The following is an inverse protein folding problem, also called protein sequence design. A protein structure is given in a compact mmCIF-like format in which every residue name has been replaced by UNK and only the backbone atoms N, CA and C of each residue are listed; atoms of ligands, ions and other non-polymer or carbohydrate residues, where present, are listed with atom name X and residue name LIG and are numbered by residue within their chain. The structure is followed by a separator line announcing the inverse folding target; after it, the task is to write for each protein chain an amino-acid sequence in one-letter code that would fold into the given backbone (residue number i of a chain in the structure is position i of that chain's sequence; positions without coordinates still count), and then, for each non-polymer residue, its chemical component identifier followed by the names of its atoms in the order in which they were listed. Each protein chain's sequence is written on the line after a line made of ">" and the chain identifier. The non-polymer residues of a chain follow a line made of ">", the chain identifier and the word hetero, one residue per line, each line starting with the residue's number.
data_IF_606331017829
#
_entry.id   IF_606331017829
#
_cell.length_a   1.000
_cell.length_b   1.000
_cell.length_c   1.000
_cell.angle_alpha   90.00
_cell.angle_beta   90.00
_cell.angle_gamma   90.00
#
_symmetry.space_group_name_H-M   'P 1'
#
loop_
_entity.id
_entity.type
_entity.pdbx_description
1 polymer ?
#
# COMPACT_ATOMS: atom_id res chain seq x y z
N UNK A 1 5.48 3.65 21.00
CA UNK A 1 4.26 4.89 20.19
C UNK A 1 5.03 4.26 18.60
N UNK A 2 3.94 4.46 17.96
CA UNK A 2 4.15 4.28 16.24
C UNK A 2 3.85 5.12 15.21
N UNK A 3 4.34 5.78 14.99
CA UNK A 3 3.60 6.95 13.65
C UNK A 3 3.78 6.12 12.37
N UNK A 4 2.81 5.94 11.36
CA UNK A 4 2.56 5.42 9.81
C UNK A 4 2.19 5.93 9.07
N UNK A 5 2.52 5.99 7.80
CA UNK A 5 1.88 5.93 6.53
C UNK A 5 1.44 4.98 5.96
N UNK A 6 0.31 5.46 5.15
CA UNK A 6 -0.65 4.49 4.34
C UNK A 6 -0.70 4.95 2.77
N UNK A 7 -0.35 3.98 2.44
CA UNK A 7 -0.42 4.62 0.79
C UNK A 7 -2.09 4.18 0.12
N UNK A 8 -2.85 5.09 -0.14
CA UNK A 8 -4.43 4.29 -0.87
C UNK A 8 -3.99 3.94 -1.73
N UNK A 9 -3.01 4.10 -2.68
CA UNK A 9 -3.17 3.21 -3.78
C UNK A 9 -2.63 1.84 -4.20
N UNK A 10 -1.55 1.90 -3.14
CA UNK A 10 -0.95 0.44 -3.12
C UNK A 10 -1.30 -0.51 -1.84
N UNK A 11 -2.08 0.12 -1.12
CA UNK A 11 -2.39 -0.56 0.03
C UNK A 11 -1.46 -0.83 1.16
N UNK A 12 -0.10 -0.53 0.92
CA UNK A 12 1.00 -0.33 1.64
C UNK A 12 0.72 0.40 2.86
N UNK A 13 0.98 -0.24 4.04
CA UNK A 13 1.25 0.51 5.14
C UNK A 13 3.10 0.69 5.66
N UNK A 14 3.36 1.74 5.50
CA UNK A 14 5.32 1.81 5.98
C UNK A 14 5.02 2.60 7.93
N UNK A 15 6.01 2.07 8.68
CA UNK A 15 6.12 2.80 9.86
C UNK A 15 7.08 3.90 9.27
N UNK A 16 6.65 5.08 10.26
CA UNK A 16 7.99 6.19 9.97
C UNK A 16 8.63 6.31 11.24
N UNK A 17 7.94 6.48 12.08
CA UNK A 17 8.75 6.24 13.84
C UNK A 17 8.28 5.43 14.56
N UNK A 18 8.69 4.57 15.30
CA UNK A 18 8.66 3.63 16.30
C UNK A 18 9.87 4.07 17.51
N UNK A 19 8.89 4.02 18.61
CA UNK A 19 9.69 4.93 19.85
C UNK A 19 8.97 3.39 21.06
N UNK A 20 10.27 3.09 21.43
CA UNK A 20 9.32 1.50 22.54
C UNK A 20 10.21 2.03 23.75
N UNK A 21 9.48 2.01 24.98
CA UNK A 21 10.06 2.12 26.53
C UNK A 21 10.05 1.39 26.75
N UNK A 22 11.18 0.27 27.94
CA UNK A 22 11.46 -0.50 28.40
C UNK A 22 12.24 -0.86 29.37
N UNK A 23 11.63 -1.78 30.41
CA UNK A 23 12.29 -1.74 31.68
C UNK A 23 12.76 -2.99 32.09
N UNK A 24 14.04 -3.37 31.65
CA UNK A 24 14.47 -4.72 32.13
C UNK A 24 15.48 -4.53 33.31
N UNK A 25 14.95 -3.52 34.17
CA UNK A 25 15.57 -3.36 35.33
C UNK A 25 17.10 -3.34 35.27
N UNK A 26 18.11 -3.48 36.27
CA UNK A 26 19.42 -3.35 35.60
C UNK A 26 19.72 -4.06 34.22
N UNK A 27 20.07 -3.30 33.38
CA UNK A 27 20.49 -3.38 32.29
C UNK A 27 22.18 -3.96 31.91
N UNK A 28 22.82 -5.11 32.20
CA UNK A 28 23.97 -6.16 32.15
C UNK A 28 24.88 -5.45 31.08
N UNK A 29 24.05 -6.01 30.00
CA UNK A 29 25.02 -5.56 28.49
C UNK A 29 23.71 -5.05 27.76
N UNK A 30 24.32 -3.36 27.40
CA UNK A 30 23.21 -2.59 25.93
C UNK A 30 23.01 -3.28 25.18
N UNK A 31 24.27 -3.84 24.27
CA UNK A 31 24.57 -4.10 23.24
C UNK A 31 23.69 -5.56 23.18
N UNK A 32 23.64 -6.45 23.73
CA UNK A 32 22.49 -7.60 23.88
C UNK A 32 21.34 -7.33 23.77
N UNK A 33 20.90 -6.43 24.95
CA UNK A 33 19.82 -5.84 25.79
C UNK A 33 19.08 -4.75 24.14
N UNK A 34 19.66 -4.32 23.37
CA UNK A 34 18.83 -3.37 22.32
C UNK A 34 18.84 -4.78 21.04
N UNK A 35 19.77 -5.28 21.05
CA UNK A 35 19.62 -6.55 19.97
C UNK A 35 18.12 -7.30 20.22
N UNK A 36 17.69 -7.80 21.37
CA UNK A 36 17.03 -8.71 21.62
C UNK A 36 15.67 -7.66 21.75
N UNK A 37 15.61 -6.32 21.90
CA UNK A 37 14.67 -5.67 21.48
C UNK A 37 14.16 -5.34 20.07
N UNK A 38 15.20 -5.00 19.49
CA UNK A 38 15.47 -4.92 17.67
C UNK A 38 14.83 -6.02 17.32
N UNK A 39 15.20 -7.37 17.81
CA UNK A 39 14.75 -8.45 17.06
C UNK A 39 13.48 -8.73 17.32
N UNK A 40 12.40 -8.74 18.80
CA UNK A 40 11.67 -8.39 19.11
C UNK A 40 10.52 -7.76 18.36
N UNK A 41 11.20 -6.48 17.93
CA UNK A 41 10.40 -5.40 17.11
C UNK A 41 10.00 -5.76 15.80
N UNK A 42 11.37 -6.74 14.86
CA UNK A 42 11.12 -6.39 13.73
C UNK A 42 9.64 -8.22 13.66
N UNK A 43 10.70 -8.93 14.34
CA UNK A 43 9.24 -10.50 14.88
C UNK A 43 8.02 -9.46 14.62
N UNK A 44 7.51 -8.75 15.31
CA UNK A 44 6.19 -8.16 15.62
C UNK A 44 5.92 -7.63 14.56
N UNK A 45 6.74 -6.86 13.63
CA UNK A 45 6.47 -5.82 12.28
C UNK A 45 5.99 -6.87 11.84
N UNK A 46 6.46 -8.22 11.40
CA UNK A 46 6.56 -9.24 10.40
C UNK A 46 4.89 -9.86 10.93
N UNK A 47 4.57 -10.20 12.16
CA UNK A 47 3.39 -10.70 12.44
C UNK A 47 2.42 -9.61 12.13
N UNK A 48 2.51 -8.07 12.50
CA UNK A 48 1.47 -7.46 12.50
C UNK A 48 1.53 -6.71 10.86
N UNK A 49 1.99 -7.45 9.55
CA UNK A 49 1.93 -6.90 8.98
C UNK A 49 1.90 -7.38 7.37
N UNK A 50 2.63 -8.48 7.50
CA UNK A 50 3.06 -9.64 6.65
C UNK A 50 2.36 -11.05 6.63
N UNK A 51 2.93 -11.44 7.94
CA UNK A 51 2.93 -13.07 8.29
C UNK A 51 1.45 -13.60 8.50
N UNK A 52 0.82 -14.43 7.54
CA UNK A 52 -0.35 -14.80 7.53
C UNK A 52 -0.48 -16.37 7.46
N UNK A 53 -0.96 -16.67 8.34
CA UNK A 53 -1.14 -18.46 8.14
C UNK A 53 -2.52 -18.85 7.15
N UNK A 54 -2.46 -19.43 6.13
CA UNK A 54 -3.84 -19.33 5.12
C UNK A 54 -4.06 -20.76 5.26
N UNK A 55 -5.39 -20.96 4.53
CA UNK A 55 -5.57 -22.21 4.75
C UNK A 55 -6.94 -22.49 3.45
N UNK A 56 -7.03 -23.36 2.91
CA UNK A 56 -8.02 -23.53 1.74
C UNK A 56 -9.45 -24.44 2.47
N UNK A 57 -10.53 -24.14 1.71
CA UNK A 57 -11.63 -24.86 2.27
C UNK A 57 -11.58 -26.08 2.74
N UNK A 58 -10.71 -26.87 2.24
CA UNK A 58 -10.76 -28.22 2.67
C UNK A 58 -9.28 -28.18 3.38
N UNK A 59 -8.99 -27.47 4.08
CA UNK A 59 -7.56 -27.42 5.47
C UNK A 59 -6.72 -27.77 4.71
N UNK A 60 -6.50 -27.75 3.78
CA UNK A 60 -4.79 -27.38 3.48
C UNK A 60 -4.31 -25.96 3.64
N UNK A 61 -2.93 -26.38 4.11
CA UNK A 61 -2.25 -24.94 4.16
C UNK A 61 -1.41 -24.25 2.79
N UNK A 62 -1.84 -23.50 2.92
CA UNK A 62 -1.09 -22.38 1.80
C UNK A 62 0.11 -21.69 1.86
N UNK A 63 0.63 -21.07 3.26
CA UNK A 63 1.45 -20.27 3.48
C UNK A 63 2.90 -21.50 3.64
N UNK A 64 3.17 -22.39 3.26
CA UNK A 64 4.13 -23.71 3.13
C UNK A 64 5.00 -23.24 2.88
N UNK A 65 5.86 -22.29 2.13
CA UNK A 65 6.25 -21.48 0.93
C UNK A 65 7.39 -19.92 1.34
N UNK A 66 8.26 -19.80 1.90
CA UNK A 66 8.72 -17.93 1.56
C UNK A 66 8.27 -17.00 0.58
N UNK A 67 7.06 -18.06 -0.81
CA UNK A 67 6.72 -17.02 -1.53
C UNK A 67 5.06 -16.88 -1.05
N UNK A 68 5.16 -17.64 0.09
CA UNK A 68 3.37 -17.35 0.08
C UNK A 68 3.58 -16.49 1.39
N UNK A 69 4.67 -17.34 2.51
CA UNK A 69 5.02 -16.76 3.98
C UNK A 69 5.78 -15.58 3.28
N UNK A 70 5.02 -14.28 3.80
CA UNK A 70 6.49 -13.21 4.00
C UNK A 70 6.71 -12.91 4.66
N UNK A 71 8.24 -12.84 5.20
CA UNK A 71 8.78 -12.09 6.25
C UNK A 71 9.49 -10.71 6.12
N UNK A 72 9.41 -10.36 7.32
CA UNK A 72 9.80 -8.67 7.01
C UNK A 72 11.48 -8.13 6.77
N UNK A 73 11.46 -7.45 5.69
CA UNK A 73 12.84 -7.10 5.41
C UNK A 73 13.38 -6.15 6.11
N UNK A 74 14.71 -5.59 5.81
CA UNK A 74 14.93 -4.34 5.91
C UNK A 74 14.04 -2.74 5.46
N UNK A 75 13.15 -3.05 4.44
CA UNK A 75 12.40 -1.84 3.78
C UNK A 75 11.36 -2.16 4.59
N UNK A 76 11.12 -2.99 5.41
CA UNK A 76 9.54 -3.07 6.26
C UNK A 76 9.67 -2.74 8.06
N UNK A 77 11.32 -2.59 8.26
CA UNK A 77 11.75 -2.69 9.60
C UNK A 77 12.80 -1.71 9.60
N UNK A 78 12.24 -0.47 9.89
CA UNK A 78 13.23 0.72 10.25
C UNK A 78 13.80 0.52 12.14
N UNK A 79 14.58 1.43 12.35
CA UNK A 79 15.23 0.96 13.40
C UNK A 79 14.21 1.72 14.57
N UNK A 80 13.82 1.30 15.57
CA UNK A 80 13.39 1.69 16.62
C UNK A 80 14.18 2.90 17.26
N UNK A 81 13.46 3.58 18.35
CA UNK A 81 14.11 4.61 18.95
C UNK A 81 13.87 3.83 20.52
N UNK A 82 15.10 3.70 21.06
CA UNK A 82 14.60 2.45 21.90
C UNK A 82 15.04 3.75 23.92
N UNK A 83 14.03 3.63 24.74
CA UNK A 83 14.22 4.02 25.90
C UNK A 83 14.43 2.74 26.82
N UNK A 84 15.50 3.09 27.63
CA UNK A 84 15.62 1.93 28.72
C UNK A 84 15.28 3.09 29.96
N UNK A 85 14.38 2.17 30.51
CA UNK A 85 13.85 2.26 32.33
C UNK A 85 14.40 1.89 33.21
N UNK A 86 15.14 1.70 34.04
CA UNK A 86 15.73 1.18 34.88
C UNK A 86 15.39 1.00 36.35
N UNK A 87 14.57 0.51 36.35
CA UNK A 87 13.93 -0.15 37.93
C UNK A 87 14.49 -1.71 38.53
N UNK A 88 15.49 -2.08 39.61
CA UNK A 88 16.08 -2.64 39.52
C UNK A 88 15.35 -3.46 40.35
N UNK A 89 15.23 -5.39 40.12
CA UNK A 89 14.66 -6.15 40.94
C UNK A 89 15.12 -6.60 42.76
N UNK A 90 14.22 -6.37 43.54
CA UNK A 90 15.00 -6.96 44.72
C UNK A 90 15.14 -8.45 44.69
N UNK A 91 14.49 -8.86 44.07
CA UNK A 91 14.61 -10.60 43.97
C UNK A 91 16.09 -11.09 43.09
N UNK A 92 16.73 -10.16 42.85
CA UNK A 92 17.61 -10.73 41.73
C UNK A 92 18.81 -10.19 42.13
N UNK A 93 20.25 -10.69 42.42
CA UNK A 93 21.60 -10.31 42.63
C UNK A 93 21.89 -8.93 41.69
N UNK A 94 21.34 -8.99 40.55
CA UNK A 94 22.19 -8.15 39.92
C UNK A 94 21.05 -7.16 39.64
N UNK A 95 20.09 -7.33 40.40
CA UNK A 95 18.63 -6.08 39.85
C UNK A 95 17.83 -6.39 38.16
N UNK A 96 18.54 -7.43 37.86
CA UNK A 96 18.08 -7.76 36.07
C UNK A 96 16.04 -8.04 36.51
N UNK A 97 15.83 -7.75 35.35
CA UNK A 97 14.42 -8.54 35.14
C UNK A 97 14.99 -8.80 33.49
N UNK A 98 13.79 -10.01 33.63
CA UNK A 98 13.15 -10.47 32.15
C UNK A 98 13.31 -9.35 30.86
N UNK A 99 14.00 -9.65 29.79
CA UNK A 99 14.14 -9.01 28.45
C UNK A 99 13.51 -9.40 27.41
N UNK A 100 13.77 -10.74 26.94
CA UNK A 100 13.50 -11.11 25.67
C UNK A 100 12.37 -11.11 24.61
N UNK A 101 11.21 -11.09 24.30
CA UNK A 101 10.58 -10.93 23.62
C UNK A 101 9.51 -9.94 24.12
N UNK A 102 10.04 -8.41 24.89
CA UNK A 102 8.83 -7.88 24.94
C UNK A 102 8.15 -6.75 24.33
N UNK A 103 9.05 -6.70 23.35
CA UNK A 103 8.50 -5.73 22.43
C UNK A 103 7.64 -6.73 21.27
N UNK A 104 7.27 -8.07 21.39
CA UNK A 104 6.37 -8.59 20.54
C UNK A 104 4.99 -8.55 21.45
N UNK A 105 4.79 -7.80 22.24
CA UNK A 105 3.31 -7.66 22.51
C UNK A 105 2.68 -6.31 22.33
N UNK A 106 3.77 -5.23 22.58
CA UNK A 106 3.22 -4.27 22.50
C UNK A 106 3.37 -3.22 21.13
N UNK A 107 4.18 -3.85 20.26
CA UNK A 107 4.08 -3.68 19.36
C UNK A 107 2.83 -3.99 17.92
N UNK A 108 2.03 -4.71 17.79
CA UNK A 108 1.18 -5.23 17.16
C UNK A 108 0.11 -4.38 17.26
N UNK A 109 0.03 -3.88 18.90
CA UNK A 109 -1.09 -2.65 19.73
C UNK A 109 -1.03 -1.44 19.12
N UNK A 110 0.52 -1.13 19.08
CA UNK A 110 1.00 0.15 18.63
C UNK A 110 0.77 0.36 17.06
N UNK A 111 0.82 -0.04 16.26
CA UNK A 111 0.89 -1.04 14.74
C UNK A 111 -1.06 -0.34 14.26
N UNK A 112 -1.32 -1.67 15.22
CA UNK A 112 -3.00 -1.40 15.00
C UNK A 112 -4.05 -0.15 15.84
N UNK A 113 -3.44 0.62 16.41
CA UNK A 113 -4.22 1.95 17.06
C UNK A 113 -3.58 2.90 16.41
N UNK A 114 -2.41 3.15 15.62
CA UNK A 114 -1.94 4.14 14.84
C UNK A 114 -2.79 3.88 13.41
N UNK A 115 -3.28 2.71 13.08
CA UNK A 115 -3.81 2.28 11.93
C UNK A 115 -5.41 2.52 11.80
N UNK A 116 -5.80 2.34 13.35
CA UNK A 116 -7.23 2.53 13.66
C UNK A 116 -7.30 4.10 13.93
N UNK A 117 -6.30 4.96 14.09
CA UNK A 117 -6.05 6.55 14.16
C UNK A 117 -6.26 7.23 12.69
N UNK A 118 -5.01 6.59 11.98
CA UNK A 118 -5.40 7.28 10.75
C UNK A 118 -6.33 6.89 9.75
N UNK A 119 -7.32 5.83 9.60
CA UNK A 119 -8.13 5.70 9.16
C UNK A 119 -9.78 5.93 9.87
N UNK A 120 -9.76 6.56 10.94
CA UNK A 120 -10.96 6.92 12.48
C UNK A 120 -11.37 5.53 12.21
N UNK A 121 -11.35 4.00 12.34
CA UNK A 121 -12.06 3.23 12.23
C UNK A 121 -11.42 2.12 13.69
N UNK A 122 -12.50 1.53 14.72
CA UNK A 122 -12.37 0.61 15.72
C UNK A 122 -12.18 -0.98 14.66
N UNK A 123 -11.72 -1.61 15.86
CA UNK A 123 -11.56 -3.06 15.80
C UNK A 123 -10.86 -3.84 14.07
N UNK A 124 -9.67 -2.98 14.56
CA UNK A 124 -8.44 -3.12 13.31
C UNK A 124 -8.11 -4.78 13.70
N UNK A 125 -7.83 -5.99 12.71
CA UNK A 125 -7.60 -7.16 12.39
C UNK A 125 -6.32 -7.30 12.02
N UNK A 126 -5.40 -7.88 12.92
CA UNK A 126 -3.95 -8.21 12.58
C UNK A 126 -4.06 -9.20 11.93
N UNK A 127 -2.62 -10.19 10.82
CA UNK A 127 -2.31 -8.77 9.97
C UNK A 127 -2.59 -7.78 9.06
N UNK A 128 -2.23 -6.65 8.77
CA UNK A 128 -2.42 -5.46 8.32
C UNK A 128 -1.86 -6.33 6.92
N UNK A 129 -1.99 -6.67 6.08
CA UNK A 129 -1.61 -7.19 4.73
C UNK A 129 -2.39 -6.16 3.57
N UNK A 130 -2.03 -6.18 2.82
CA UNK A 130 -2.24 -4.99 1.67
C UNK A 130 -3.32 -5.05 1.17
N UNK A 131 -3.93 -6.43 1.16
CA UNK A 131 -5.68 -6.86 0.80
C UNK A 131 -6.68 -6.82 2.04
N UNK A 132 -6.13 -7.13 3.21
CA UNK A 132 -6.48 -6.18 4.28
C UNK A 132 -7.09 -4.17 4.11
N UNK A 133 -5.60 -3.88 4.02
CA UNK A 133 -5.73 -2.37 4.31
C UNK A 133 -6.61 -2.34 3.36
N UNK A 134 -6.68 -2.44 1.74
CA UNK A 134 -7.38 -2.46 0.63
C UNK A 134 -8.60 -2.46 1.31
N UNK A 135 -9.12 -3.53 1.72
CA UNK A 135 -10.56 -3.55 2.51
C UNK A 135 -11.06 -1.98 2.91
N UNK A 136 -10.54 -2.37 4.40
CA UNK A 136 -10.47 -0.94 5.11
C UNK A 136 -11.08 0.47 4.69
N UNK A 137 -9.50 0.61 3.72
CA UNK A 137 -9.94 1.41 3.11
C UNK A 137 -11.07 1.96 1.66
N UNK A 138 -11.78 0.93 1.10
CA UNK A 138 -13.14 0.74 0.90
C UNK A 138 -14.06 1.05 1.76
N UNK A 139 -14.05 0.26 3.11
CA UNK A 139 -15.31 0.18 3.63
C UNK A 139 -15.47 1.84 4.40
N UNK A 140 -14.32 2.89 4.49
CA UNK A 140 -14.52 3.69 4.63
C UNK A 140 -15.02 4.58 3.71
N UNK A 141 -14.45 4.39 2.58
CA UNK A 141 -15.57 4.77 0.83
C UNK A 141 -17.19 4.44 1.30
N UNK A 142 -17.32 3.38 1.41
CA UNK A 142 -18.28 3.19 1.94
C UNK A 142 -19.49 4.03 2.37
N UNK A 143 -19.40 4.59 3.21
CA UNK A 143 -20.30 5.75 3.47
C UNK A 143 -20.48 6.91 2.76
N UNK A 144 -19.75 6.72 1.48
CA UNK A 144 -20.28 7.90 0.26
C UNK A 144 -19.81 7.01 -1.03
N UNK A 145 -20.90 5.94 -1.10
CA UNK A 145 -21.21 5.20 -2.44
C UNK A 145 -20.86 6.30 -3.25
N UNK A 146 -19.96 6.79 -4.64
CA UNK A 146 -19.92 7.61 -5.52
C UNK A 146 -21.03 7.53 -6.25
N UNK A 147 -22.78 7.63 -6.21
CA UNK A 147 -23.60 8.17 -7.03
C UNK A 147 -23.79 7.77 -8.66
N UNK A 148 -22.28 8.63 -8.69
CA UNK A 148 -22.57 8.60 -10.04
C UNK A 148 -20.99 8.45 -11.21
N UNK A 149 -21.33 6.91 -11.14
CA UNK A 149 -20.37 6.22 -11.81
C UNK A 149 -21.50 5.88 -12.90
N UNK A 150 -21.60 6.39 -14.24
CA UNK A 150 -22.08 6.09 -15.95
C UNK A 150 -21.92 5.15 -16.16
N UNK A 151 -22.82 3.72 -15.85
CA UNK A 151 -22.71 2.68 -15.70
C UNK A 151 -22.25 2.12 -17.60
N UNK A 152 -22.14 2.97 -18.52
CA UNK A 152 -22.40 2.75 -20.23
C UNK A 152 -21.09 1.68 -20.44
N UNK A 153 -20.08 1.83 -19.93
CA UNK A 153 -19.05 0.70 -20.05
C UNK A 153 -19.46 -0.38 -19.75
N UNK A 154 -19.80 -1.79 -20.96
CA UNK A 154 -20.12 -3.07 -20.21
C UNK A 154 -18.65 -3.34 -20.26
N UNK A 155 -17.81 -3.75 -18.97
CA UNK A 155 -16.49 -4.27 -18.54
C UNK A 155 -16.65 -5.82 -18.30
N UNK A 156 -17.61 -6.72 -18.58
CA UNK A 156 -18.32 -8.12 -18.38
C UNK A 156 -17.48 -9.25 -19.50
N UNK A 157 -16.63 -8.66 -20.78
CA UNK A 157 -15.79 -9.47 -20.89
C UNK A 157 -14.32 -9.06 -20.51
N UNK A 158 -14.08 -8.16 -19.58
CA UNK A 158 -13.02 -8.41 -18.81
C UNK A 158 -12.83 -9.13 -17.30
N UNK A 159 -12.05 -10.10 -17.26
CA UNK A 159 -11.28 -10.27 -15.89
C UNK A 159 -11.17 -10.09 -14.60
N UNK A 160 -10.83 -8.81 -15.38
CA UNK A 160 -10.02 -8.36 -14.45
C UNK A 160 -11.13 -6.49 -14.24
N UNK A 161 -11.73 -6.22 -13.68
CA UNK A 161 -12.17 -4.37 -14.01
C UNK A 161 -12.39 -4.03 -12.30
N UNK A 162 -12.60 -2.99 -12.41
CA UNK A 162 -12.78 -1.77 -11.11
C UNK A 162 -13.54 -0.57 -11.53
N UNK A 163 -13.71 0.77 -10.65
CA UNK A 163 -13.98 2.08 -10.67
C UNK A 163 -13.79 1.99 -9.72
N UNK A 164 -13.15 3.23 -9.65
CA UNK A 164 -13.48 4.14 -8.03
C UNK A 164 -13.61 5.95 -8.39
N UNK A 165 -13.28 6.57 -7.21
CA UNK A 165 -13.30 8.13 -7.40
C UNK A 165 -12.66 8.68 -6.36
N UNK A 166 -11.82 9.62 -6.87
CA UNK A 166 -10.95 10.31 -5.78
C UNK A 166 -11.63 12.25 -6.00
N UNK A 167 -11.73 12.45 -4.24
CA UNK A 167 -11.90 13.83 -4.25
C UNK A 167 -10.06 14.55 -4.66
N UNK A 168 -10.26 15.47 -5.41
CA UNK A 168 -8.10 16.68 -5.40
C UNK A 168 -8.78 17.55 -4.96
N UNK A 169 -8.20 18.15 -4.24
CA UNK A 169 -7.70 19.84 -4.52
C UNK A 169 -7.09 20.25 -5.33
N UNK A 170 -7.64 20.45 -6.62
CA UNK A 170 -7.27 21.19 -7.33
C UNK A 170 -8.43 21.37 -8.67
N UNK A 171 -8.13 22.66 -9.56
CA UNK A 171 -9.21 23.21 -10.18
C UNK A 171 -8.86 22.00 -11.11
N UNK A 172 -10.28 21.71 -11.98
CA UNK A 172 -10.30 21.13 -12.85
C UNK A 172 -9.61 20.81 -14.11
N UNK A 173 -9.45 22.50 -14.67
CA UNK A 173 -8.59 23.28 -15.88
C UNK A 173 -7.29 22.55 -15.47
N UNK A 174 -6.34 23.14 -14.11
CA UNK A 174 -5.30 22.21 -14.12
C UNK A 174 -5.08 21.39 -13.81
N UNK A 175 -5.89 20.17 -13.36
CA UNK A 175 -5.74 18.75 -12.94
C UNK A 175 -6.07 18.60 -14.97
N UNK A 176 -6.68 18.64 -15.92
CA UNK A 176 -6.54 18.40 -16.95
C UNK A 176 -5.31 18.62 -17.91
N UNK A 177 -5.27 20.08 -17.48
CA UNK A 177 -3.38 20.05 -18.50
C UNK A 177 -2.43 19.59 -17.63
N UNK A 178 -2.28 19.07 -16.15
CA UNK A 178 -1.54 17.98 -15.60
C UNK A 178 -1.82 16.63 -16.13
N UNK A 179 -2.75 15.55 -16.31
CA UNK A 179 -2.84 14.51 -16.75
C UNK A 179 -2.97 14.29 -18.32
N UNK A 180 -2.79 15.63 -19.40
CA UNK A 180 -2.37 15.48 -20.53
C UNK A 180 -0.50 16.12 -21.16
N UNK A 181 -0.11 16.15 -19.84
CA UNK A 181 1.38 16.65 -19.76
C UNK A 181 1.99 15.27 -19.83
N UNK A 182 2.25 14.85 -20.56
CA UNK A 182 3.24 13.47 -20.86
C UNK A 182 4.81 13.70 -20.30
N UNK A 183 4.98 14.49 -20.42
CA UNK A 183 6.52 14.91 -19.66
C UNK A 183 6.64 14.56 -18.85
N UNK A 184 5.87 14.90 -17.87
CA UNK A 184 5.21 15.41 -16.09
C UNK A 184 4.95 13.35 -15.58
N UNK A 185 3.81 12.62 -16.53
CA UNK A 185 3.42 11.58 -16.10
C UNK A 185 4.41 10.58 -15.73
N UNK A 186 5.58 10.58 -16.65
CA UNK A 186 6.63 9.85 -16.63
C UNK A 186 6.75 9.74 -15.04
N UNK A 187 7.06 10.60 -14.54
CA UNK A 187 7.57 11.07 -13.15
C UNK A 187 6.74 10.33 -12.46
N UNK A 188 5.30 10.19 -12.41
CA UNK A 188 4.49 9.99 -11.72
C UNK A 188 4.25 8.75 -11.40
N UNK A 189 4.14 8.01 -12.64
CA UNK A 189 3.56 6.53 -12.79
C UNK A 189 4.42 5.76 -12.45
N UNK A 190 3.75 4.90 -11.11
CA UNK A 190 5.04 4.42 -10.18
C UNK A 190 5.43 3.20 -11.17
N UNK A 191 6.91 2.45 -11.54
CA UNK A 191 7.38 2.10 -12.31
C UNK A 191 8.02 2.50 -13.83
N UNK A 192 7.74 3.79 -14.06
CA UNK A 192 7.52 3.98 -15.30
C UNK A 192 8.82 4.42 -15.58
N UNK A 193 9.39 3.62 -16.95
CA UNK A 193 10.70 4.26 -17.19
C UNK A 193 10.96 5.40 -18.11
N UNK A 194 10.15 4.99 -19.41
CA UNK A 194 9.84 5.88 -20.38
C UNK A 194 8.41 5.95 -20.78
N UNK A 195 7.94 7.26 -20.88
CA UNK A 195 6.62 7.36 -22.06
C UNK A 195 6.82 8.56 -22.88
N UNK A 196 6.33 8.50 -24.28
CA UNK A 196 6.88 9.28 -25.48
C UNK A 196 5.37 9.50 -26.29
N UNK A 197 5.01 10.68 -26.67
CA UNK A 197 4.14 10.62 -27.64
C UNK A 197 4.55 10.56 -29.00
N UNK A 198 3.96 9.42 -29.33
CA UNK A 198 4.46 8.89 -31.00
C UNK A 198 3.54 9.36 -32.29
N UNK A 199 2.14 9.77 -31.61
CA UNK A 199 1.15 10.31 -32.65
C UNK A 199 0.54 10.84 -31.64
N UNK A 200 0.06 12.00 -31.81
CA UNK A 200 -1.30 12.84 -31.29
C UNK A 200 -2.01 12.18 -30.78
N UNK A 201 -2.23 12.13 -29.61
CA UNK A 201 -2.68 11.16 -28.26
C UNK A 201 -2.64 9.53 -27.93
N UNK A 202 -1.57 9.07 -28.58
CA UNK A 202 -0.94 7.40 -28.79
C UNK A 202 0.34 7.89 -28.18
N UNK A 203 0.80 7.36 -27.06
CA UNK A 203 1.76 6.81 -26.22
C UNK A 203 2.19 5.72 -26.10
N UNK A 204 3.43 5.77 -26.43
CA UNK A 204 4.45 4.56 -26.08
C UNK A 204 5.46 4.58 -24.90
N UNK A 205 5.21 3.24 -24.14
CA UNK A 205 6.43 3.35 -22.89
C UNK A 205 6.91 2.16 -22.62
N UNK A 206 7.56 2.36 -21.50
CA UNK A 206 8.02 0.90 -20.74
C UNK A 206 7.91 1.19 -19.20
N UNK A 207 7.19 0.38 -18.69
CA UNK A 207 6.92 -0.01 -17.45
C UNK A 207 7.62 -1.14 -16.33
N UNK A 208 8.64 -1.04 -15.44
CA UNK A 208 8.90 -2.26 -14.37
C UNK A 208 8.11 -2.11 -13.82
N UNK A 209 7.14 -3.62 -13.66
CA UNK A 209 6.06 -4.28 -12.84
C UNK A 209 7.16 -4.96 -11.44
N UNK A 210 7.35 -4.98 -10.29
CA UNK A 210 7.74 -5.97 -9.32
C UNK A 210 6.34 -6.59 -8.73
N UNK A 211 6.17 -8.48 -9.03
CA UNK A 211 5.57 -8.91 -8.32
C UNK A 211 6.26 -10.02 -7.59
N UNK A 212 5.92 -9.48 -6.46
CA UNK A 212 6.70 -10.40 -5.80
C UNK A 212 8.37 -10.21 -5.59
N UNK A 213 9.06 -11.44 -5.56
CA UNK A 213 10.69 -11.45 -6.77
C UNK A 213 11.01 -11.24 -7.49
N UNK A 214 9.88 -11.32 -8.65
CA UNK A 214 9.96 -10.97 -10.06
C UNK A 214 9.82 -9.57 -10.61
N UNK A 215 10.81 -9.56 -11.64
CA UNK A 215 10.50 -8.02 -11.50
C UNK A 215 10.78 -8.01 -13.04
N UNK A 216 10.14 -7.69 -13.93
CA UNK A 216 9.44 -7.99 -15.18
C UNK A 216 9.16 -6.37 -15.51
N UNK A 217 9.78 -5.99 -17.01
CA UNK A 217 9.91 -4.84 -17.93
C UNK A 217 8.80 -5.45 -18.78
N UNK A 218 7.62 -4.45 -19.08
CA UNK A 218 6.92 -4.23 -20.18
C UNK A 218 7.00 -2.82 -21.02
N UNK A 219 6.48 -3.66 -22.07
CA UNK A 219 6.47 -2.53 -23.70
C UNK A 219 4.99 -2.40 -23.52
N UNK A 220 4.57 -1.17 -23.26
CA UNK A 220 3.11 -0.91 -24.00
C UNK A 220 3.11 0.38 -24.46
N UNK A 221 1.62 0.12 -25.35
CA UNK A 221 1.25 1.33 -26.70
C UNK A 221 -0.27 1.71 -25.74
N UNK A 222 -0.57 2.91 -25.54
CA UNK A 222 -1.69 3.35 -24.94
C UNK A 222 -2.25 4.77 -26.52
N UNK A 223 -3.47 4.71 -26.54
CA UNK A 223 -4.32 5.21 -27.29
C UNK A 223 -5.63 5.69 -26.08
N UNK A 224 -5.34 7.63 -26.60
CA UNK A 224 -6.32 8.40 -25.62
C UNK A 224 -7.23 8.75 -26.48
N UNK A 225 -9.07 8.35 -26.48
CA UNK A 225 -9.71 8.53 -27.36
C UNK A 225 -11.40 9.14 -26.52
N UNK A 226 -12.00 9.74 -27.81
CA UNK A 226 -13.45 10.27 -26.81
C UNK A 226 -13.35 11.15 -26.19
N UNK A 227 -12.21 12.20 -26.57
CA UNK A 227 -11.93 13.01 -25.39
C UNK A 227 -13.07 14.11 -25.51
N UNK A 228 -13.45 14.53 -24.15
CA UNK A 228 -14.09 16.00 -24.23
C UNK A 228 -13.54 16.64 -23.69
N UNK A 229 -12.98 18.06 -23.80
CA UNK A 229 -12.11 18.96 -23.00
C UNK A 229 -12.69 18.80 -21.48
N UNK A 230 -11.58 18.80 -20.58
CA UNK A 230 -12.11 18.81 -18.95
C UNK A 230 -13.24 18.62 -18.12
N UNK A 231 -13.51 17.29 -19.91
CA UNK A 231 -14.85 16.18 -18.56
C UNK A 231 -14.61 14.92 -18.97
N UNK A 232 -14.13 14.25 -19.67
CA UNK A 232 -13.71 12.76 -19.72
C UNK A 232 -12.70 12.35 -20.90
N UNK A 233 -12.01 11.48 -20.76
CA UNK A 233 -11.78 10.28 -21.71
C UNK A 233 -11.58 8.90 -21.56
N UNK A 234 -11.39 8.46 -22.87
CA UNK A 234 -11.62 6.54 -22.83
C UNK A 234 -10.14 6.86 -23.50
N UNK A 235 -9.57 5.60 -22.23
CA UNK A 235 -7.55 5.09 -22.47
C UNK A 235 -7.88 3.60 -22.69
N UNK A 236 -7.47 3.31 -24.17
CA UNK A 236 -6.80 1.73 -24.32
C UNK A 236 -5.64 1.43 -24.15
N UNK A 237 -4.98 0.33 -24.15
CA UNK A 237 -3.95 -0.06 -24.57
C UNK A 237 -3.49 -1.58 -24.46
N UNK A 238 -2.50 -2.04 -24.60
CA UNK A 238 -2.02 -2.91 -25.20
C UNK A 238 -0.48 -2.94 -24.36
N UNK A 239 0.15 -4.20 -23.81
CA UNK A 239 1.60 -4.55 -23.29
C UNK A 239 1.95 -6.06 -23.46
N UNK A 240 3.06 -6.09 -23.61
CA UNK A 240 3.82 -7.36 -23.71
C UNK A 240 5.37 -7.01 -22.91
N UNK A 241 5.63 -8.02 -22.64
CA UNK A 241 6.45 -8.22 -21.26
C UNK A 241 7.15 -9.94 -21.35
N UNK A 242 8.01 -10.29 -19.99
CA UNK A 242 8.30 -11.46 -20.47
C UNK A 242 7.84 -12.65 -19.73
N UNK A 243 6.45 -11.98 -18.62
CA UNK A 243 5.35 -12.47 -18.30
C UNK A 243 3.89 -12.69 -18.93
N UNK A 244 4.25 -12.20 -19.90
CA UNK A 244 3.17 -12.34 -20.52
C UNK A 244 2.52 -10.76 -21.48
N UNK A 245 1.42 -11.42 -22.43
CA UNK A 245 0.86 -9.90 -22.69
C UNK A 245 -0.77 -9.71 -22.03
N UNK A 246 -0.71 -8.60 -21.87
CA UNK A 246 -1.99 -7.52 -21.35
C UNK A 246 -2.93 -6.33 -22.18
N UNK A 247 -4.05 -6.47 -22.38
CA UNK A 247 -4.74 -5.08 -23.38
C UNK A 247 -5.82 -4.91 -22.03
N UNK A 248 -5.96 -3.83 -22.31
CA UNK A 248 -6.83 -2.68 -21.14
C UNK A 248 -7.46 -1.98 -21.64
N UNK A 249 -8.46 -1.39 -21.35
CA UNK A 249 -9.34 -0.29 -21.64
C UNK A 249 -9.70 1.07 -20.05
N UNK A 250 -9.43 1.75 -20.21
CA UNK A 250 -10.39 2.74 -19.37
C UNK A 250 -11.05 3.91 -19.27
N UNK A 251 -11.74 4.18 -19.11
CA UNK A 251 -12.62 5.29 -18.89
C UNK A 251 -12.40 7.08 -17.79
N UNK A 252 -12.01 7.81 -17.96
CA UNK A 252 -11.88 8.96 -17.05
C UNK A 252 -13.08 9.52 -17.38
N UNK A 253 -13.36 10.31 -15.89
CA UNK A 253 -13.87 11.74 -16.08
C UNK A 253 -13.71 12.28 -14.85
N UNK A 254 -13.65 13.85 -14.86
CA UNK A 254 -13.48 14.70 -14.16
C UNK A 254 -14.97 15.49 -14.10
N UNK A 255 -15.46 15.33 -12.93
CA UNK A 255 -16.34 16.43 -12.25
C UNK A 255 -15.88 17.44 -11.18
N UNK A 256 -16.49 18.66 -11.86
CA UNK A 256 -16.80 19.75 -10.64
C UNK A 256 -17.68 19.80 -9.84
N UNK A 257 -17.48 19.88 -8.19
CA UNK A 257 -18.93 20.06 -7.24
C UNK A 257 -18.09 20.57 -6.23
N UNK A 258 -19.30 21.77 -5.77
CA UNK A 258 -18.39 23.27 -4.85
C UNK A 258 -17.18 23.53 -4.88
N UNK A 259 -16.62 23.48 -5.83
CA UNK A 259 -15.43 24.21 -6.15
C UNK A 259 -13.79 23.38 -5.73
N UNK A 260 -14.76 21.67 -5.78
CA UNK A 260 -13.49 20.55 -5.67
C UNK A 260 -13.34 19.70 -6.87
N UNK A 261 -12.50 19.06 -7.39
CA UNK A 261 -12.56 18.21 -8.26
C UNK A 261 -12.49 17.05 -8.25
N UNK A 262 -13.33 16.09 -8.79
CA UNK A 262 -13.02 14.54 -8.75
C UNK A 262 -13.08 14.01 -10.03
N UNK A 263 -11.90 13.01 -9.66
CA UNK A 263 -11.55 12.03 -10.58
C UNK A 263 -11.95 10.81 -10.42
N UNK A 264 -12.93 10.11 -11.63
CA UNK A 264 -13.73 9.44 -11.46
C UNK A 264 -13.04 8.17 -12.28
N UNK A 265 -12.94 6.92 -12.01
CA UNK A 265 -12.18 6.25 -13.29
C UNK A 265 -13.25 4.89 -13.21
N UNK A 266 -13.24 4.34 -14.53
CA UNK A 266 -13.57 2.66 -14.35
C UNK A 266 -12.74 2.12 -15.80
N UNK A 267 -12.30 1.00 -15.26
CA UNK A 267 -11.56 -0.21 -15.79
C UNK A 267 -11.96 -1.59 -16.32
N UNK A 268 -11.18 -1.85 -17.32
CA UNK A 268 -11.43 -3.59 -17.45
C UNK A 268 -9.54 -4.26 -18.37
N UNK A 269 -9.55 -5.25 -17.56
CA UNK A 269 -7.91 -5.50 -18.93
C UNK A 269 -8.03 -7.02 -18.30
N UNK A 270 -7.27 -7.44 -19.04
CA UNK A 270 -7.61 -9.16 -19.91
C UNK A 270 -5.94 -9.36 -20.36
#
# INVERSE_FOLDING_TARGET
>A
MCGIEIDPITSKVKIDEYVTGHDAGKIINPLLANGQIYGAYAHAVGASLLEEFKYNDNGSFLSGSFQDYHLPSTYEVNEPEIIHIETPSPFTPLGSKGLGEGNCMSTPVAIANAFSDALKIKNVKLPLTNTKVHQYLNLNKNEKKPKHINKNINFKNYPINGSGEFELNIDQNKLWEKIFDFKNLNTIIPGCKSLKEITKNNLNGTIQLNIGPVKGEYSFNVSIKKIKQNKSFEISGNGHGELGNGTGIAKIEIINKNKKSFFAYSYGAK
#
